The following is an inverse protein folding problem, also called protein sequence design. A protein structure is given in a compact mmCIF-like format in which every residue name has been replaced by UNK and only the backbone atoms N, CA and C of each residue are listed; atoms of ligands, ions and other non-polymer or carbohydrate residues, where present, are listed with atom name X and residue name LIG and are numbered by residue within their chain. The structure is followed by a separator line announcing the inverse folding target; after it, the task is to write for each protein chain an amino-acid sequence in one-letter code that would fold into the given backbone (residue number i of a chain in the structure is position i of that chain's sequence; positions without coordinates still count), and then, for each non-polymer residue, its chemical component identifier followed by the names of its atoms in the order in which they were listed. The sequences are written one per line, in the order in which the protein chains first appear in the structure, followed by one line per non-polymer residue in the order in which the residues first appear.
data_IF_589227690501
#
_entry.id   IF_589227690501
#
_cell.length_a   1.000
_cell.length_b   1.000
_cell.length_c   1.000
_cell.angle_alpha   90.00
_cell.angle_beta   90.00
_cell.angle_gamma   90.00
#
_symmetry.space_group_name_H-M   'P 1'
#
loop_
_entity.id
_entity.type
_entity.pdbx_description
1 polymer ?
#
# COMPACT_ATOMS: atom_id res chain seq x y z
N UNK A 1 -7.30 -5.87 -7.24
CA UNK A 1 -7.07 -5.51 -8.75
C UNK A 1 -5.51 -4.95 -9.09
N UNK A 2 -4.57 -3.97 -8.38
CA UNK A 2 -3.51 -3.76 -8.61
C UNK A 2 -2.52 -4.72 -8.13
N UNK A 3 -2.54 -5.36 -7.24
CA UNK A 3 -1.94 -6.25 -6.69
C UNK A 3 -1.99 -7.64 -7.71
N UNK A 4 -3.19 -8.35 -8.12
CA UNK A 4 -3.20 -9.34 -8.81
C UNK A 4 -2.89 -9.00 -10.37
N UNK A 5 -2.81 -7.86 -10.65
CA UNK A 5 -2.36 -7.62 -11.86
C UNK A 5 -0.56 -7.50 -12.20
N UNK A 6 -0.27 -6.88 -11.04
CA UNK A 6 2.04 -6.39 -10.71
C UNK A 6 1.91 -8.01 -10.19
N UNK A 7 1.59 -8.37 -9.36
CA UNK A 7 2.32 -9.30 -8.41
C UNK A 7 2.44 -10.93 -9.18
N UNK A 8 4.00 -11.13 -9.20
CA UNK A 8 4.48 -12.25 -9.39
C UNK A 8 3.70 -13.89 -8.92
N UNK A 9 2.96 -13.37 -7.72
CA UNK A 9 2.21 -14.56 -7.10
C UNK A 9 0.98 -15.26 -7.48
N UNK A 10 0.30 -14.16 -8.65
CA UNK A 10 -0.96 -14.32 -8.99
C UNK A 10 -0.36 -14.92 -10.94
N UNK A 11 0.67 -15.08 -11.54
CA UNK A 11 1.06 -15.55 -12.87
C UNK A 11 0.08 -16.25 -13.52
N UNK A 12 0.46 -17.29 -12.79
CA UNK A 12 -0.60 -18.44 -12.77
C UNK A 12 -1.63 -18.52 -13.28
N UNK A 13 -2.64 -17.38 -13.34
CA UNK A 13 -4.23 -17.43 -12.70
C UNK A 13 -4.24 -16.07 -13.79
N UNK A 14 -3.34 -15.31 -15.16
CA UNK A 14 -3.72 -14.61 -15.91
C UNK A 14 -5.29 -14.58 -16.68
N UNK A 15 -5.36 -16.14 -17.50
CA UNK A 15 -6.86 -16.16 -17.67
C UNK A 15 -8.08 -16.23 -17.48
N UNK A 16 -8.24 -16.28 -15.83
CA UNK A 16 -8.96 -16.22 -15.13
C UNK A 16 -9.09 -14.65 -14.62
N UNK A 17 -8.03 -14.01 -14.20
CA UNK A 17 -8.13 -12.45 -13.95
C UNK A 17 -8.83 -11.69 -14.51
N UNK A 18 -7.81 -11.86 -16.02
CA UNK A 18 -7.95 -10.74 -16.45
C UNK A 18 -8.15 -10.84 -18.66
N UNK A 19 -8.53 -12.27 -18.66
CA UNK A 19 -9.07 -12.97 -20.10
C UNK A 19 -10.22 -11.72 -20.88
N UNK A 20 -10.08 -11.04 -22.30
CA UNK A 20 -10.97 -10.37 -22.25
C UNK A 20 -11.39 -9.17 -21.66
N UNK A 21 -11.18 -8.43 -20.50
CA UNK A 21 -10.92 -7.58 -20.05
C UNK A 21 -10.23 -6.23 -20.98
N UNK A 22 -10.71 -5.13 -20.91
CA UNK A 22 -9.50 -3.72 -21.69
C UNK A 22 -8.23 -3.92 -21.39
N UNK A 23 -7.85 -4.48 -20.11
CA UNK A 23 -6.32 -5.00 -19.64
C UNK A 23 -5.53 -5.28 -20.37
N UNK A 24 -6.64 -6.82 -20.66
CA UNK A 24 -6.54 -7.71 -21.72
C UNK A 24 -5.44 -7.08 -23.57
N UNK A 25 -6.08 -6.32 -23.64
CA UNK A 25 -5.87 -5.84 -24.73
C UNK A 25 -5.04 -5.27 -24.80
N UNK A 26 -4.36 -4.62 -23.83
CA UNK A 26 -2.66 -3.93 -23.70
C UNK A 26 -1.72 -4.42 -23.46
N UNK A 27 -1.72 -5.84 -22.53
CA UNK A 27 -1.21 -6.52 -22.55
C UNK A 27 -0.46 -7.28 -23.97
N UNK A 28 -1.60 -8.34 -24.74
CA UNK A 28 -1.54 -8.26 -25.84
C UNK A 28 -0.64 -7.23 -27.20
N UNK A 29 -1.32 -6.25 -26.66
CA UNK A 29 -0.54 -5.16 -27.30
C UNK A 29 0.73 -5.07 -26.97
N UNK A 30 1.51 -5.58 -26.11
CA UNK A 30 2.71 -5.20 -25.52
C UNK A 30 3.10 -3.72 -25.30
N UNK A 31 1.91 -2.77 -24.41
CA UNK A 31 2.10 -1.77 -23.83
C UNK A 31 2.16 -2.09 -22.53
N UNK A 32 1.70 -2.99 -22.15
CA UNK A 32 1.75 -3.25 -20.34
C UNK A 32 2.11 -4.55 -20.61
N UNK A 33 2.80 -4.48 -19.22
CA UNK A 33 3.09 -6.23 -18.50
C UNK A 33 2.97 -6.60 -17.62
N UNK A 34 2.14 -7.37 -16.95
CA UNK A 34 1.80 -8.26 -15.85
C UNK A 34 3.16 -8.64 -14.68
N UNK A 35 3.03 -9.04 -13.76
CA UNK A 35 3.72 -9.57 -12.87
C UNK A 35 4.99 -9.27 -12.72
N UNK A 36 5.45 -7.94 -12.48
CA UNK A 36 6.67 -7.40 -12.58
C UNK A 36 7.43 -7.24 -10.98
N UNK A 37 6.03 -7.51 -9.88
CA UNK A 37 6.73 -6.83 -8.88
C UNK A 37 6.18 -8.02 -7.63
N UNK A 38 6.84 -8.12 -6.52
CA UNK A 38 6.88 -8.45 -5.32
C UNK A 38 5.65 -7.15 -4.65
N UNK A 39 4.43 -7.65 -4.36
CA UNK A 39 3.56 -6.88 -3.41
C UNK A 39 3.10 -6.67 -1.88
N UNK A 40 4.08 -5.28 -1.66
CA UNK A 40 3.97 -5.13 0.07
C UNK A 40 2.41 -4.18 0.66
N UNK A 41 1.41 -5.08 1.04
CA UNK A 41 0.39 -4.35 1.13
C UNK A 41 0.74 -4.08 2.56
N UNK A 42 -0.13 -3.14 3.16
CA UNK A 42 -0.31 -2.52 4.05
C UNK A 42 -1.53 -1.61 4.03
N UNK A 43 -2.17 -2.21 5.00
CA UNK A 43 -3.47 -1.88 5.13
C UNK A 43 -3.86 -1.13 6.24
N UNK A 44 -4.21 -0.03 6.46
CA UNK A 44 -4.06 1.15 7.96
C UNK A 44 -5.33 0.86 8.36
N UNK A 45 -5.94 0.78 7.67
CA UNK A 45 -8.20 0.16 8.59
C UNK A 45 -7.50 -0.54 9.71
N UNK A 46 -7.00 -1.58 10.21
CA UNK A 46 -6.52 -2.54 10.90
C UNK A 46 -6.21 -1.90 12.05
N UNK A 47 -4.91 -0.16 12.09
CA UNK A 47 -4.44 -0.46 12.91
C UNK A 47 -4.98 0.02 14.21
N UNK A 48 -4.15 -0.48 15.58
CA UNK A 48 -4.72 -0.29 16.61
C UNK A 48 -4.99 1.65 17.17
N UNK A 49 -6.10 1.59 17.17
CA UNK A 49 -6.44 3.22 17.04
C UNK A 49 -6.36 3.85 19.04
N UNK A 50 -5.24 3.86 19.39
CA UNK A 50 -5.51 3.66 21.12
C UNK A 50 -5.65 5.60 21.15
N UNK A 51 -6.31 5.93 21.86
CA UNK A 51 -6.21 7.12 22.14
C UNK A 51 -4.60 7.96 22.18
N UNK A 52 -3.98 7.15 23.23
CA UNK A 52 -2.50 7.69 23.57
C UNK A 52 -1.79 7.32 22.68
N UNK A 53 -0.92 8.25 22.53
CA UNK A 53 -0.09 8.18 20.84
C UNK A 53 0.98 7.45 21.56
N UNK A 54 1.48 6.54 22.52
CA UNK A 54 2.45 5.66 22.68
C UNK A 54 1.66 4.31 22.36
N UNK A 55 0.91 4.25 22.59
CA UNK A 55 0.20 2.62 22.55
C UNK A 55 -0.73 2.87 20.85
N UNK A 56 -0.95 3.78 20.28
CA UNK A 56 -0.87 4.46 18.75
C UNK A 56 0.49 3.99 18.03
N UNK A 57 1.17 4.17 18.56
CA UNK A 57 2.59 3.87 17.56
C UNK A 57 2.99 2.84 18.00
N UNK A 58 3.30 1.95 19.11
CA UNK A 58 2.79 0.49 18.82
C UNK A 58 2.33 -0.23 18.21
N UNK A 59 0.72 -0.11 18.15
CA UNK A 59 -0.25 -0.23 17.15
C UNK A 59 0.43 -0.26 15.41
N UNK A 60 0.77 1.28 15.13
CA UNK A 60 1.05 1.10 14.12
C UNK A 60 2.60 0.34 13.55
N UNK A 61 3.30 -0.09 14.50
CA UNK A 61 4.65 -0.86 14.21
C UNK A 61 4.40 -2.25 14.27
N UNK A 62 3.28 -2.86 14.92
CA UNK A 62 2.58 -4.08 14.89
C UNK A 62 2.05 -4.65 13.45
N UNK A 63 0.92 -3.47 12.72
CA UNK A 63 0.33 -3.69 11.70
C UNK A 63 1.29 -3.86 10.41
N UNK A 64 2.49 -2.92 10.51
CA UNK A 64 3.36 -3.09 9.25
C UNK A 64 4.43 -4.08 9.59
N UNK A 65 4.55 -4.60 10.96
CA UNK A 65 5.22 -6.05 10.94
C UNK A 65 4.70 -7.12 10.63
N UNK A 66 3.14 -7.43 10.85
CA UNK A 66 2.28 -8.38 10.57
C UNK A 66 2.25 -8.28 9.06
N UNK A 67 2.48 -6.79 8.27
CA UNK A 67 2.73 -6.98 7.04
C UNK A 67 3.73 -7.61 6.46
N UNK A 68 4.83 -7.31 6.72
CA UNK A 68 5.85 -7.70 6.08
C UNK A 68 5.74 -9.26 6.51
N UNK A 69 6.17 -9.56 7.26
CA UNK A 69 5.43 -10.75 7.73
C UNK A 69 4.35 -11.71 7.08
N UNK A 70 3.54 -10.92 6.12
CA UNK A 70 2.49 -12.03 5.53
C UNK A 70 3.20 -11.52 3.59
N UNK A 71 4.10 -10.34 3.62
CA UNK A 71 5.02 -10.83 2.63
C UNK A 71 6.09 -11.98 2.38
N UNK A 72 6.37 -12.24 3.54
CA UNK A 72 7.55 -12.93 3.91
C UNK A 72 7.07 -14.80 3.46
N UNK A 73 6.06 -14.94 4.05
CA UNK A 73 5.06 -16.05 3.80
C UNK A 73 4.79 -16.13 2.68
N UNK A 74 4.63 -15.28 1.81
CA UNK A 74 3.84 -15.08 0.54
C UNK A 74 5.08 -15.11 -0.23
N UNK A 75 5.86 -14.97 -0.28
CA UNK A 75 7.26 -15.01 -1.24
C UNK A 75 8.57 -16.03 -0.68
N UNK A 76 7.62 -17.28 0.43
CA UNK A 76 8.94 -18.14 0.68
C UNK A 76 10.29 -18.81 -0.23
N UNK A 77 8.95 -19.18 -1.17
CA UNK A 77 9.65 -19.91 -2.00
C UNK A 77 10.74 -19.68 -2.85
N UNK A 78 10.17 -17.86 -3.08
CA UNK A 78 11.32 -16.87 -4.24
C UNK A 78 12.11 -16.35 -3.03
N UNK A 79 12.27 -16.32 -1.90
CA UNK A 79 13.20 -15.69 -1.48
C UNK A 79 14.18 -16.49 -0.50
N UNK A 80 14.49 -17.84 -0.99
CA UNK A 80 15.38 -19.18 -0.26
C UNK A 80 14.74 -19.74 0.60
N UNK A 81 13.55 -20.25 0.44
CA UNK A 81 12.73 -21.42 1.43
C UNK A 81 12.81 -20.71 2.71
N UNK A 82 12.66 -19.77 3.68
CA UNK A 82 12.18 -19.22 4.52
C UNK A 82 10.42 -19.47 5.26
N UNK A 83 10.01 -20.64 4.41
CA UNK A 83 8.75 -21.53 5.16
C UNK A 83 8.77 -21.79 6.86
N UNK A 84 10.28 -21.51 7.30
CA UNK A 84 9.96 -21.49 8.89
C UNK A 84 9.55 -20.36 9.53
N UNK A 85 8.66 -20.20 10.24
CA UNK A 85 8.22 -18.91 11.21
C UNK A 85 9.32 -18.38 11.55
N UNK A 86 9.83 -19.41 12.20
CA UNK A 86 11.43 -19.00 13.38
C UNK A 86 12.05 -17.55 12.33
N UNK A 87 12.48 -18.17 11.06
CA UNK A 87 13.25 -17.63 10.52
C UNK A 87 12.52 -16.04 10.12
N UNK A 88 11.31 -16.60 9.72
CA UNK A 88 10.82 -15.00 9.37
C UNK A 88 10.69 -13.93 10.87
N UNK A 89 10.17 -14.70 11.96
CA UNK A 89 10.00 -14.01 13.15
C UNK A 89 11.33 -13.47 13.42
N UNK A 90 13.17 -13.91 12.71
CA UNK A 90 14.57 -13.00 13.24
C UNK A 90 14.22 -12.33 12.21
N UNK A 91 13.30 -11.91 11.21
CA UNK A 91 13.80 -10.59 10.12
C UNK A 91 12.96 -9.68 10.75
N UNK A 92 12.00 -9.75 11.98
CA UNK A 92 11.09 -8.57 12.26
C UNK A 92 11.64 -8.40 13.34
N UNK A 93 11.34 -6.71 13.85
CA UNK A 93 11.81 -6.56 14.62
C UNK A 93 10.74 -5.71 15.13
N UNK A 94 10.05 -6.32 16.37
CA UNK A 94 8.56 -6.10 17.14
C UNK A 94 8.31 -4.81 17.15
N UNK A 95 9.24 -4.04 17.86
CA UNK A 95 9.21 -2.61 18.15
C UNK A 95 9.69 -1.68 17.27
N UNK A 96 10.13 -2.11 16.18
CA UNK A 96 10.93 -1.37 14.97
C UNK A 96 10.42 -1.75 13.29
N UNK A 97 9.10 -1.29 13.01
CA UNK A 97 9.13 -1.77 11.53
C UNK A 97 9.89 -1.22 10.73
N UNK A 98 10.63 0.23 10.54
CA UNK A 98 11.51 0.71 10.26
C UNK A 98 12.97 -0.41 9.53
N UNK A 99 13.18 -1.09 10.69
CA UNK A 99 14.42 -1.84 10.46
C UNK A 99 13.74 -3.08 9.87
N UNK A 100 12.81 -3.34 10.34
CA UNK A 100 11.72 -5.28 9.34
C UNK A 100 11.53 -4.59 7.99
N UNK A 101 11.43 -3.29 7.68
CA UNK A 101 11.44 -3.06 6.17
C UNK A 101 12.66 -2.92 5.26
N UNK A 102 13.74 -2.10 6.29
CA UNK A 102 15.05 -2.05 5.27
C UNK A 102 15.42 -3.48 5.19
N UNK A 103 15.20 -4.43 6.48
CA UNK A 103 15.59 -5.65 6.16
C UNK A 103 15.04 -6.61 5.22
N UNK A 104 13.27 -6.16 4.97
CA UNK A 104 12.68 -7.00 3.94
C UNK A 104 13.30 -6.34 2.18
N UNK A 105 13.55 -4.86 1.97
CA UNK A 105 14.10 -4.38 0.84
C UNK A 105 15.38 -5.20 0.78
N UNK A 106 16.17 -5.08 1.69
CA UNK A 106 17.73 -5.58 1.09
C UNK A 106 17.79 -7.20 1.16
N UNK A 107 16.33 -7.66 1.63
CA UNK A 107 16.31 -9.51 1.46
C UNK A 107 16.07 -9.38 0.00
N UNK A 108 15.05 -9.13 -0.84
CA UNK A 108 14.57 -8.86 -2.29
C UNK A 108 15.52 -8.05 -3.22
N UNK A 109 16.38 -7.19 -2.84
CA UNK A 109 17.19 -7.02 -3.26
C UNK A 109 18.50 -8.30 -3.58
N UNK A 110 18.98 -8.75 -2.61
CA UNK A 110 20.01 -9.93 -2.65
C UNK A 110 19.44 -11.37 -3.27
N UNK A 111 17.71 -11.24 -3.05
CA UNK A 111 17.19 -12.38 -4.34
C UNK A 111 17.57 -11.93 -5.62
N UNK A 112 16.64 -11.05 -6.17
CA UNK A 112 16.72 -10.20 -7.47
C UNK A 112 18.02 -10.38 -7.80
N UNK A 113 19.12 -10.01 -7.35
CA UNK A 113 20.65 -9.71 -7.84
C UNK A 113 21.56 -11.28 -7.77
N UNK A 114 20.65 -12.41 -7.15
CA UNK A 114 21.20 -13.77 -6.92
C UNK A 114 20.69 -14.22 -8.42
N UNK A 115 19.57 -13.73 -8.88
CA UNK A 115 18.84 -14.78 -9.87
C UNK A 115 19.09 -13.82 -11.15
N UNK A 116 19.96 -12.81 -11.17
CA UNK A 116 20.22 -12.08 -12.67
C UNK A 116 21.01 -12.72 -13.56
N UNK A 117 20.46 -12.80 -14.76
CA UNK A 117 20.84 -13.25 -15.87
C UNK A 117 19.98 -14.88 -15.87
N UNK A 118 19.13 -15.53 -14.70
CA UNK A 118 18.75 -16.43 -15.07
C UNK A 118 17.25 -16.34 -15.71
N UNK A 119 16.95 -16.50 -16.89
CA UNK A 119 15.82 -16.46 -17.60
C UNK A 119 14.84 -16.93 -17.41
N UNK A 120 15.03 -18.41 -16.46
CA UNK A 120 13.78 -19.54 -16.37
C UNK A 120 13.66 -19.44 -15.04
N UNK A 121 14.01 -18.35 -13.91
CA UNK A 121 13.79 -18.28 -12.91
C UNK A 121 12.43 -17.53 -12.29
N UNK A 122 11.63 -17.82 -11.84
CA UNK A 122 10.25 -17.53 -11.54
C UNK A 122 10.37 -15.95 -11.03
N UNK A 123 11.61 -15.06 -10.66
CA UNK A 123 11.60 -13.98 -10.43
C UNK A 123 12.25 -13.19 -11.62
N UNK A 124 12.34 -13.74 -12.94
CA UNK A 124 13.01 -12.92 -13.92
C UNK A 124 12.50 -12.03 -14.29
N UNK A 125 12.76 -10.81 -14.62
CA UNK A 125 12.12 -9.55 -15.09
C UNK A 125 11.49 -9.06 -14.03
N UNK A 126 11.11 -10.01 -13.01
CA UNK A 126 10.77 -8.78 -11.44
C UNK A 126 11.60 -7.45 -10.97
N UNK A 127 11.16 -6.71 -10.77
CA UNK A 127 11.76 -5.61 -10.99
C UNK A 127 12.25 -4.39 -9.74
N UNK A 128 11.07 -5.58 -8.35
CA UNK A 128 11.54 -4.96 -6.92
C UNK A 128 9.92 -5.18 -6.59
N UNK A 129 9.84 -4.28 -5.13
CA UNK A 129 8.37 -4.37 -4.44
C UNK A 129 7.66 -3.33 -5.22
N UNK A 130 6.39 -3.38 -5.17
CA UNK A 130 5.42 -2.75 -5.20
C UNK A 130 4.82 -2.14 -4.05
N UNK A 131 4.93 -1.38 -3.19
CA UNK A 131 4.43 -1.29 -2.04
C UNK A 131 2.71 -0.25 -2.32
N UNK A 132 1.49 -1.20 -1.59
CA UNK A 132 0.57 -0.66 -2.09
C UNK A 132 -0.25 -0.35 -0.40
N UNK A 133 -0.54 0.75 0.06
CA UNK A 133 -1.05 1.09 1.29
C UNK A 133 -2.13 1.97 1.00
N UNK A 134 -3.32 1.31 1.71
CA UNK A 134 -4.38 1.48 2.03
C UNK A 134 -4.86 2.17 2.94
N UNK A 135 -5.99 3.01 3.08
CA UNK A 135 -6.49 3.86 4.19
C UNK A 135 -5.95 4.76 4.81
N UNK A 136 -4.61 5.43 4.08
CA UNK A 136 -3.73 5.48 5.31
C UNK A 136 -3.86 7.10 6.04
N UNK A 137 -4.96 7.64 5.86
CA UNK A 137 -5.02 8.90 6.75
C UNK A 137 -6.29 7.97 7.89
N UNK A 138 -6.92 6.63 7.93
CA UNK A 138 -7.56 6.50 9.01
C UNK A 138 -6.73 6.37 10.25
N UNK A 139 -4.95 6.04 10.45
CA UNK A 139 -4.52 6.71 11.50
C UNK A 139 -4.30 8.30 11.74
N UNK A 140 -4.44 8.88 10.97
CA UNK A 140 -4.28 10.20 11.36
C UNK A 140 -5.51 11.19 11.82
N UNK A 141 -6.39 10.89 10.96
CA UNK A 141 -8.15 10.77 11.62
C UNK A 141 -8.45 10.90 12.78
N UNK A 142 -7.94 9.72 13.45
CA UNK A 142 -8.40 9.81 15.65
C UNK A 142 -7.71 10.56 15.84
N UNK A 143 -6.52 11.15 16.02
CA UNK A 143 -5.56 12.14 16.40
C UNK A 143 -6.38 13.26 15.76
N UNK A 144 -7.48 13.66 14.74
CA UNK A 144 -7.45 15.15 14.49
C UNK A 144 -8.26 15.89 15.58
N UNK A 145 -8.50 16.42 16.41
CA UNK A 145 -9.40 16.60 17.17
C UNK A 145 -9.72 18.68 16.35
N UNK A 146 -10.52 18.64 15.82
CA UNK A 146 -11.00 19.78 14.96
C UNK A 146 -11.80 20.72 15.93
N UNK A 147 -12.10 20.82 17.04
CA UNK A 147 -12.49 22.43 18.02
C UNK A 147 -10.49 22.38 18.72
N UNK A 148 -9.85 21.56 18.61
CA UNK A 148 -8.57 21.92 19.48
C UNK A 148 -7.34 22.36 18.37
N UNK A 149 -7.25 23.79 18.01
CA UNK A 149 -6.10 23.96 17.42
C UNK A 149 -5.09 24.27 17.75
N UNK A 150 -4.90 24.16 18.95
CA UNK A 150 -3.30 24.18 20.02
C UNK A 150 -2.91 22.78 19.94
N UNK A 151 -3.80 21.56 20.24
CA UNK A 151 -3.38 20.34 20.41
C UNK A 151 -2.85 19.59 18.76
N UNK A 152 -2.95 20.44 17.55
CA UNK A 152 -2.36 19.81 16.84
C UNK A 152 -0.87 19.83 16.55
N UNK A 153 -0.21 20.72 17.43
CA UNK A 153 1.73 20.70 17.14
C UNK A 153 1.74 20.10 18.97
N UNK A 154 1.11 18.79 19.40
CA UNK A 154 1.63 18.00 20.20
C UNK A 154 1.67 16.42 19.44
N UNK A 155 0.02 16.48 18.76
CA UNK A 155 0.25 15.66 17.56
C UNK A 155 1.09 15.44 16.28
N UNK A 156 1.65 15.95 16.12
CA UNK A 156 2.65 17.00 15.36
C UNK A 156 4.11 15.83 15.76
N UNK A 157 4.35 16.22 16.77
CA UNK A 157 5.25 15.99 17.83
C UNK A 157 5.32 14.29 17.91
N UNK A 158 4.54 13.99 17.64
CA UNK A 158 4.31 11.87 18.15
C UNK A 158 3.81 11.54 17.07
N UNK A 159 3.08 12.00 15.70
CA UNK A 159 3.29 11.64 13.93
C UNK A 159 4.24 11.28 13.98
N UNK A 160 5.62 11.89 14.54
CA UNK A 160 6.88 11.23 14.01
C UNK A 160 7.24 10.16 13.54
N UNK A 161 6.50 8.40 13.66
CA UNK A 161 6.78 8.03 13.25
C UNK A 161 6.31 7.31 12.20
N UNK A 162 4.94 7.71 11.47
CA UNK A 162 5.18 7.98 10.69
C UNK A 162 5.44 8.32 9.22
N UNK A 163 5.92 9.63 9.63
CA UNK A 163 6.90 10.12 8.94
C UNK A 163 8.21 9.69 8.62
N UNK A 164 8.78 9.26 9.49
CA UNK A 164 9.95 8.74 9.51
C UNK A 164 10.25 7.08 8.85
N UNK A 165 8.64 6.60 8.86
CA UNK A 165 8.30 5.19 8.30
C UNK A 165 8.58 5.30 6.52
N UNK A 166 7.97 7.01 6.58
CA UNK A 166 7.42 7.52 4.80
C UNK A 166 8.91 7.92 4.58
N UNK A 167 9.99 8.74 4.96
CA UNK A 167 11.11 8.94 5.31
C UNK A 167 12.22 7.35 4.69
N UNK A 168 11.87 6.22 5.19
CA UNK A 168 12.67 5.29 5.21
C UNK A 168 11.94 4.76 3.75
N UNK A 169 10.99 4.55 3.53
CA UNK A 169 10.15 4.20 2.19
C UNK A 169 10.87 4.67 1.18
N UNK A 170 10.89 6.62 1.31
CA UNK A 170 11.42 6.81 -0.01
C UNK A 170 13.32 6.65 0.39
N UNK A 171 13.68 6.92 1.36
CA UNK A 171 15.53 6.19 1.01
C UNK A 171 15.45 4.94 0.23
N UNK A 172 14.30 4.21 0.44
CA UNK A 172 14.16 2.92 -0.40
C UNK A 172 13.58 2.65 -1.34
N UNK A 173 13.29 3.80 -2.08
CA UNK A 173 13.09 3.76 -3.50
C UNK A 173 14.41 3.68 -4.22
N UNK A 174 13.81 2.71 -5.44
CA UNK A 174 14.89 2.66 -6.26
C UNK A 174 14.42 1.12 -7.07
N UNK A 175 15.10 0.87 -8.19
CA UNK A 175 15.11 -0.40 -8.72
C UNK A 175 16.06 -1.40 -7.74
N UNK A 176 15.09 -2.32 -7.54
CA UNK A 176 15.34 -3.99 -6.98
C UNK A 176 15.24 -3.60 -5.64
N UNK A 177 14.29 -2.59 -5.06
CA UNK A 177 14.12 -1.81 -4.05
C UNK A 177 12.67 -1.69 -4.12
N UNK A 178 12.37 -0.61 -3.15
CA UNK A 178 10.53 -0.54 -3.94
C UNK A 178 10.57 0.53 -4.95
N UNK A 179 10.61 -0.25 -6.33
CA UNK A 179 10.28 0.70 -7.36
C UNK A 179 8.75 1.41 -7.68
N UNK A 180 7.65 0.93 -6.94
CA UNK A 180 6.95 2.00 -7.29
C UNK A 180 5.54 1.42 -5.96
N UNK A 181 4.83 2.81 -5.47
CA UNK A 181 4.22 3.12 -3.77
C UNK A 181 2.87 3.64 -5.06
N UNK A 182 1.76 2.98 -4.15
CA UNK A 182 0.11 3.74 -4.22
C UNK A 182 -0.27 3.84 -3.45
N UNK A 183 -0.75 4.78 -2.64
CA UNK A 183 -1.18 5.58 -1.51
C UNK A 183 -2.93 5.55 -2.07
N UNK A 184 -3.85 4.86 -0.79
CA UNK A 184 -5.19 5.27 -1.14
C UNK A 184 -5.40 5.63 0.32
N UNK A 185 -7.31 6.66 0.18
CA UNK A 185 -6.84 7.08 1.66
C UNK A 185 -6.78 8.10 2.04
N UNK A 186 -6.17 8.92 1.37
CA UNK A 186 -5.24 10.17 1.67
C UNK A 186 -6.11 12.00 1.87
N UNK A 187 -7.01 11.81 2.79
CA UNK A 187 -7.73 13.29 3.32
C UNK A 187 -6.19 14.45 2.75
N UNK A 188 -6.91 15.84 2.19
CA UNK A 188 -6.71 16.66 1.85
C UNK A 188 -5.76 17.37 3.45
N UNK A 189 -5.79 17.11 4.67
CA UNK A 189 -5.14 17.40 5.29
C UNK A 189 -3.93 16.72 5.79
N UNK A 190 -4.07 15.13 5.67
CA UNK A 190 -2.95 14.07 6.01
C UNK A 190 -2.04 14.41 4.68
N UNK A 191 -2.30 14.87 3.75
CA UNK A 191 -1.39 15.69 2.80
C UNK A 191 -0.15 16.09 2.85
N UNK A 192 -0.46 17.34 3.63
CA UNK A 192 0.53 18.03 4.54
C UNK A 192 1.48 17.31 5.33
N UNK A 193 1.27 16.27 6.47
CA UNK A 193 2.00 15.27 6.67
C UNK A 193 3.01 14.35 5.84
N UNK A 194 2.42 13.94 4.58
CA UNK A 194 3.15 12.93 3.85
C UNK A 194 3.97 13.81 2.77
N UNK A 195 3.42 14.85 2.24
CA UNK A 195 4.65 16.18 2.00
C UNK A 195 5.80 16.34 2.33
N UNK A 196 6.34 16.36 3.57
CA UNK A 196 7.13 16.47 4.26
C UNK A 196 8.06 15.09 4.42
N UNK A 197 7.19 13.85 4.71
CA UNK A 197 8.22 12.38 4.80
C UNK A 197 8.45 12.12 3.25
N UNK A 198 7.38 11.69 2.43
CA UNK A 198 7.56 10.98 1.24
C UNK A 198 6.82 12.36 0.21
N UNK A 199 7.65 13.37 0.28
CA UNK A 199 7.70 14.48 -0.99
C UNK A 199 7.93 14.15 -2.31
N UNK A 200 8.36 12.85 -2.70
CA UNK A 200 8.40 12.52 -3.90
C UNK A 200 6.98 11.98 -4.89
N UNK A 201 5.95 11.49 -3.80
CA UNK A 201 4.73 11.52 -4.10
C UNK A 201 4.09 12.60 -4.97
N UNK A 202 3.06 11.78 -5.87
CA UNK A 202 2.22 13.14 -7.10
C UNK A 202 0.81 12.54 -6.08
N UNK A 203 -0.29 13.11 -5.76
CA UNK A 203 -1.56 13.23 -5.54
C UNK A 203 -2.47 13.58 -6.97
N UNK A 204 -2.61 12.27 -6.93
CA UNK A 204 -3.76 12.23 -8.62
C UNK A 204 -5.21 12.37 -8.20
N UNK A 205 -5.61 12.57 -6.66
CA UNK A 205 -7.15 12.63 -6.52
C UNK A 205 -8.22 13.68 -6.88
N UNK A 206 -7.65 14.81 -8.07
CA UNK A 206 -8.29 15.36 -8.50
C UNK A 206 -8.09 15.08 -10.48
N UNK A 207 -7.14 14.36 -10.23
CA UNK A 207 -7.30 13.85 -12.06
C UNK A 207 -9.14 13.19 -12.52
N UNK A 208 -9.66 13.68 -13.50
CA UNK A 208 -10.88 13.00 -13.83
C UNK A 208 -10.78 11.70 -14.25
N UNK A 209 -10.19 11.29 -15.23
CA UNK A 209 -9.80 9.89 -15.60
C UNK A 209 -9.69 8.79 -14.23
N UNK A 210 -9.12 9.23 -13.23
CA UNK A 210 -9.28 8.35 -12.14
C UNK A 210 -10.36 8.61 -10.70
N UNK A 211 -11.38 9.62 -10.65
CA UNK A 211 -12.35 10.13 -10.37
C UNK A 211 -13.45 8.39 -10.40
N UNK A 212 -13.70 7.73 -11.57
CA UNK A 212 -14.27 6.91 -11.44
C UNK A 212 -13.92 5.17 -10.92
N UNK A 213 -12.26 6.09 -10.56
CA UNK A 213 -11.89 3.77 -9.74
C UNK A 213 -12.14 3.77 -8.32
N UNK A 214 -12.34 5.18 -7.75
CA UNK A 214 -12.46 5.41 -6.39
C UNK A 214 -14.40 5.91 -6.21
N UNK A 215 -15.12 5.60 -6.57
CA UNK A 215 -16.31 5.47 -6.45
C UNK A 215 -17.81 6.20 -7.44
N UNK A 216 -18.63 7.07 -6.67
CA UNK A 216 -20.13 6.95 -7.61
C UNK A 216 -19.38 8.78 -8.12
N UNK A 217 -19.58 8.76 -9.57
CA UNK A 217 -19.82 10.14 -10.38
C UNK A 217 -20.54 11.03 -9.73
N UNK A 218 -20.69 12.41 -10.00
CA UNK A 218 -21.86 12.96 -9.57
C UNK A 218 -23.21 12.70 -10.68
N UNK A 219 -23.03 11.94 -12.00
CA UNK A 219 -24.33 11.96 -12.39
C UNK A 219 -24.79 10.66 -11.22
N UNK A 220 -24.18 9.65 -10.74
CA UNK A 220 -24.58 8.35 -9.88
C UNK A 220 -25.24 8.66 -9.04
N UNK A 221 -24.36 9.50 -8.15
CA UNK A 221 -24.96 10.31 -7.04
C UNK A 221 -26.23 11.17 -7.30
N UNK A 222 -26.27 12.08 -8.19
CA UNK A 222 -27.55 12.56 -9.05
C UNK A 222 -28.52 11.67 -9.32
N UNK A 223 -28.19 10.90 -9.95
CA UNK A 223 -28.80 9.16 -10.72
C UNK A 223 -29.96 8.74 -8.90
N UNK A 224 -28.88 8.47 -7.85
CA UNK A 224 -29.31 7.71 -6.61
C UNK A 224 -30.04 8.85 -6.20
N UNK A 225 -29.77 10.36 -6.12
CA UNK A 225 -30.80 11.05 -5.16
C UNK A 225 -31.91 11.01 -5.62
N UNK A 226 -32.32 10.99 -7.22
CA UNK A 226 -33.16 11.37 -7.90
C UNK A 226 -34.16 10.10 -7.56
N UNK A 227 -34.03 8.82 -7.48
CA UNK A 227 -34.50 7.76 -6.81
C UNK A 227 -34.72 7.88 -5.29
N UNK A 228 -34.33 8.22 -4.84
CA UNK A 228 -34.98 8.44 -3.52
C UNK A 228 -36.01 9.92 -2.92
N UNK A 229 -35.71 10.46 -3.78
CA UNK A 229 -36.59 11.75 -3.94
C UNK A 229 -37.96 11.36 -4.81
N UNK A 230 -37.42 10.77 -5.89
CA UNK A 230 -39.11 10.12 -6.47
C UNK A 230 -39.92 9.25 -5.84
N UNK A 231 -39.29 8.46 -5.01
CA UNK A 231 -39.86 7.40 -3.96
C UNK A 231 -39.95 7.93 -2.79
N UNK A 232 -40.03 9.18 -2.55
CA UNK A 232 -40.43 10.23 -0.84
C UNK A 232 -41.95 10.28 -1.49
N UNK A 233 -42.96 10.15 -2.38
CA UNK A 233 -44.26 10.19 -2.15
C UNK A 233 -44.94 9.28 -2.00
N UNK A 234 -44.69 8.15 -0.81
CA UNK A 234 -45.35 6.91 -0.59
C UNK A 234 -45.72 7.21 0.92
N UNK A 235 -47.25 7.41 1.31
CA UNK A 235 -48.00 7.45 2.17
C UNK A 235 -47.72 8.31 3.84
N UNK A 236 -48.33 9.17 3.91
CA UNK A 236 -49.17 9.93 4.95
C UNK A 236 -50.35 8.90 5.52
#
# INVERSE_FOLDING_TARGET
MLAHFHGVEYSEHYDELFKGLAVDQDVQAGTIMPYQYLILSLDFSAVDRDPDPKFAKVGLHEMINNSIGDFYRTYACYLGNKTDDQLIESLIHPNNAISSLQKCVSTVRASLRAVKGNLDHPLAGVKGIYLLADEYDAFANEYMNLKDTTGYDSIHREQSSLKDFWACVKASMGHQKITKCFITGVLPLSLADATSGFNIATNVSSKRELAGLCGLSSGDVRSALKTFCSNGEVEK
#
